data_IF_917975703963
#
_entry.id   IF_917975703963
#
_cell.length_a   1.000
_cell.length_b   1.000
_cell.length_c   1.000
_cell.angle_alpha   90.00
_cell.angle_beta   90.00
_cell.angle_gamma   90.00
#
_symmetry.space_group_name_H-M   'P 1'
#
loop_
_entity.id
_entity.type
_entity.pdbx_description
1 polymer ?
#
# COMPACT_ATOMS: atom_id res chain seq x y z
N UNK A 1 -5.87 -9.38 17.59
CA UNK A 1 -4.80 -9.65 16.79
C UNK A 1 -4.43 -9.03 15.66
N UNK A 2 -3.42 -8.33 15.51
CA UNK A 2 -3.33 -7.42 13.87
C UNK A 2 -3.24 -8.06 13.44
N UNK A 3 -3.93 -7.79 12.18
CA UNK A 3 -3.21 -8.09 10.70
C UNK A 3 -2.26 -8.30 10.07
N UNK A 4 -2.23 -9.20 9.49
CA UNK A 4 -0.50 -9.49 9.04
C UNK A 4 -0.56 -8.65 7.86
N UNK A 5 0.57 -8.32 7.29
CA UNK A 5 0.59 -7.79 5.54
C UNK A 5 0.07 -8.29 4.46
N UNK A 6 0.07 -9.91 4.57
CA UNK A 6 -0.56 -10.49 3.39
C UNK A 6 -2.17 -9.66 4.12
N UNK A 7 -2.83 -10.26 5.06
CA UNK A 7 -4.15 -10.02 5.11
C UNK A 7 -4.48 -8.33 4.60
N UNK A 8 -3.80 -7.31 5.00
CA UNK A 8 -3.98 -6.21 4.90
C UNK A 8 -4.00 -5.85 3.22
N UNK A 9 -3.04 -6.58 2.43
CA UNK A 9 -3.17 -6.75 1.12
C UNK A 9 -4.30 -7.11 0.30
N UNK A 10 -4.76 -8.47 0.56
CA UNK A 10 -5.57 -9.09 0.23
C UNK A 10 -6.92 -8.14 0.34
N UNK A 11 -7.29 -7.33 1.57
CA UNK A 11 -8.13 -6.17 1.75
C UNK A 11 -8.19 -4.94 0.68
N UNK A 12 -7.24 -4.68 -0.06
CA UNK A 12 -6.93 -3.93 -0.92
C UNK A 12 -7.02 -4.10 -2.26
N UNK A 13 -7.85 -3.14 -3.15
CA UNK A 13 -8.40 -3.23 -4.39
C UNK A 13 -7.25 -4.46 -5.33
N UNK A 14 -7.18 -5.05 -6.17
CA UNK A 14 -6.53 -5.50 -7.15
C UNK A 14 -5.47 -4.84 -7.81
N UNK A 15 -5.59 -3.52 -8.28
CA UNK A 15 -4.50 -2.56 -8.85
C UNK A 15 -3.68 -2.07 -7.58
N UNK A 16 -4.38 -1.70 -6.57
CA UNK A 16 -3.35 -1.28 -5.28
C UNK A 16 -2.80 -2.23 -4.95
N UNK A 17 -2.80 -3.82 -5.28
CA UNK A 17 -2.19 -5.18 -4.19
C UNK A 17 -0.97 -4.89 -5.15
N UNK A 18 -1.60 -5.23 -6.67
CA UNK A 18 -0.31 -5.20 -7.60
C UNK A 18 0.84 -4.44 -7.84
N UNK A 19 0.21 -3.21 -7.44
CA UNK A 19 1.23 -2.08 -7.53
C UNK A 19 2.51 -1.90 -6.49
N UNK A 20 1.59 -2.76 -5.36
CA UNK A 20 2.49 -2.79 -3.53
C UNK A 20 3.44 -4.18 -4.15
N UNK A 21 2.88 -5.05 -4.21
CA UNK A 21 3.56 -6.51 -4.61
C UNK A 21 4.88 -6.19 -5.27
N UNK A 22 4.59 -5.27 -6.97
CA UNK A 22 5.67 -5.46 -7.84
C UNK A 22 6.52 -4.37 -7.12
N UNK A 23 6.66 -3.28 -6.41
CA UNK A 23 7.58 -2.38 -5.69
C UNK A 23 8.56 -3.04 -4.65
N UNK A 24 7.31 -3.11 -3.63
CA UNK A 24 7.74 -3.17 -2.13
C UNK A 24 8.42 -5.41 -2.25
N UNK A 25 7.38 -5.87 -2.42
CA UNK A 25 8.09 -7.32 -2.61
C UNK A 25 8.70 -7.89 -3.54
N UNK A 26 8.70 -7.08 -4.75
CA UNK A 26 9.93 -7.36 -6.09
C UNK A 26 10.96 -6.57 -5.75
N UNK A 27 11.12 -5.80 -5.16
CA UNK A 27 11.90 -4.50 -5.40
C UNK A 27 12.35 -3.77 -6.54
N UNK A 28 10.94 -3.76 -7.18
CA UNK A 28 11.01 -3.11 -8.55
C UNK A 28 11.47 -1.43 -8.10
N UNK A 29 11.70 -0.76 -9.06
CA UNK A 29 11.22 0.78 -9.35
C UNK A 29 9.30 0.69 -9.63
N UNK A 30 9.03 1.95 -9.24
CA UNK A 30 7.99 2.00 -9.52
C UNK A 30 7.51 2.47 -11.25
N UNK A 31 8.92 2.65 -11.86
CA UNK A 31 9.13 2.40 -13.95
C UNK A 31 8.93 1.04 -14.06
N UNK A 32 9.55 0.33 -13.61
CA UNK A 32 9.79 -1.26 -13.41
C UNK A 32 8.82 -1.54 -13.96
N UNK A 33 7.64 -1.07 -12.38
CA UNK A 33 6.36 -1.71 -12.16
C UNK A 33 5.73 -1.40 -13.08
N UNK A 34 5.55 -0.11 -13.51
CA UNK A 34 4.57 0.48 -14.83
C UNK A 34 4.64 -0.54 -15.66
N UNK A 35 5.96 -0.79 -16.16
CA UNK A 35 6.00 -1.89 -17.41
C UNK A 35 5.60 -3.26 -17.35
N UNK A 36 5.38 -3.42 -16.21
CA UNK A 36 5.24 -4.58 -15.85
C UNK A 36 3.48 -4.90 -15.76
N UNK A 37 3.31 -4.21 -15.48
CA UNK A 37 1.85 -3.67 -15.12
C UNK A 37 0.92 -3.08 -16.29
N UNK A 38 1.80 -2.82 -17.53
CA UNK A 38 1.10 -2.25 -18.34
C UNK A 38 0.21 -0.68 -18.53
N UNK A 39 1.34 0.17 -17.40
CA UNK A 39 1.28 1.56 -17.14
C UNK A 39 2.01 2.92 -17.46
N UNK A 40 1.40 3.58 -17.77
CA UNK A 40 2.71 4.78 -17.77
C UNK A 40 3.31 5.31 -16.14
N UNK A 41 4.18 5.60 -16.27
CA UNK A 41 4.77 5.44 -15.22
C UNK A 41 3.75 7.04 -14.10
N UNK A 42 3.41 7.56 -15.06
CA UNK A 42 2.85 8.73 -13.98
C UNK A 42 1.53 7.84 -13.43
N UNK A 43 0.88 6.97 -14.16
CA UNK A 43 0.20 6.01 -13.54
C UNK A 43 0.37 5.14 -12.65
N UNK A 44 1.56 4.23 -12.60
CA UNK A 44 1.82 3.67 -11.61
C UNK A 44 2.13 4.71 -10.58
N UNK A 45 2.80 5.59 -10.28
CA UNK A 45 3.00 6.50 -9.30
C UNK A 45 1.90 6.63 -8.33
N UNK A 46 0.80 7.14 -9.00
CA UNK A 46 -0.75 7.71 -8.51
C UNK A 46 -1.22 6.70 -8.30
N UNK A 47 -1.29 5.37 -8.99
CA UNK A 47 -1.79 4.68 -8.12
C UNK A 47 -1.31 3.81 -6.96
N UNK A 48 0.69 3.98 -7.05
CA UNK A 48 1.36 3.32 -6.05
C UNK A 48 0.64 4.61 -4.52
N UNK A 49 0.49 5.98 -4.87
CA UNK A 49 0.05 6.99 -4.14
C UNK A 49 -1.22 6.34 -3.30
N UNK A 50 -1.82 6.11 -4.20
CA UNK A 50 -3.20 5.65 -3.83
C UNK A 50 -3.30 4.85 -2.90
N UNK A 51 -2.78 3.54 -3.20
CA UNK A 51 -2.56 2.37 -2.43
C UNK A 51 -1.45 2.20 -0.95
N UNK A 52 -0.48 3.19 -0.92
CA UNK A 52 0.10 3.64 0.03
C UNK A 52 -1.16 4.50 1.26
N UNK A 53 -1.98 5.26 0.79
CA UNK A 53 -2.53 5.73 1.57
C UNK A 53 -3.98 4.71 1.71
N UNK A 54 -4.23 3.69 0.83
CA UNK A 54 -5.64 2.94 1.89
C UNK A 54 -4.56 1.80 2.78
N UNK A 55 -3.62 1.39 2.51
CA UNK A 55 -2.94 1.13 3.56
C UNK A 55 -2.35 1.81 4.73
N UNK A 56 -1.90 2.88 5.03
CA UNK A 56 -2.00 3.47 5.86
C UNK A 56 -3.68 3.81 6.86
N UNK A 57 -4.75 3.59 5.88
CA UNK A 57 -5.86 3.74 6.80
C UNK A 57 -6.32 2.63 7.16
N UNK A 58 -5.85 1.70 6.61
CA UNK A 58 -5.87 0.26 7.12
C UNK A 58 -5.45 -0.15 8.59
N UNK A 59 -3.73 0.29 8.54
CA UNK A 59 -3.36 0.18 9.67
C UNK A 59 -3.61 1.11 11.16
N UNK A 60 -4.17 2.82 10.36
CA UNK A 60 -4.77 3.46 11.73
C UNK A 60 -6.04 2.84 12.17
N UNK A 61 -6.39 2.33 11.54
CA UNK A 61 -8.13 1.58 11.81
C UNK A 61 -7.91 0.36 12.62
N UNK A 62 -7.16 -0.26 12.66
CA UNK A 62 -6.55 -1.29 13.37
C UNK A 62 -5.51 -0.64 14.57
N UNK A 63 -4.99 0.04 14.81
CA UNK A 63 -4.15 0.25 15.94
C UNK A 63 -4.66 1.71 16.36
N UNK A 64 -5.98 2.01 16.71
CA UNK A 64 -6.49 2.74 17.21
C UNK A 64 -5.81 3.48 18.56
N UNK A 65 -5.88 2.54 19.55
CA UNK A 65 -5.35 2.94 20.86
C UNK A 65 -3.83 3.38 20.94
N UNK A 66 -3.24 2.96 20.16
CA UNK A 66 -1.95 3.07 20.15
C UNK A 66 -1.56 4.70 19.71
N UNK A 67 -2.55 4.69 18.23
CA UNK A 67 -2.24 5.90 17.21
C UNK A 67 -2.98 7.15 18.54
N UNK A 68 -3.38 6.88 19.27
CA UNK A 68 -4.41 7.99 19.87
C UNK A 68 -3.43 8.90 20.90
N UNK A 69 -3.44 8.02 21.73
CA UNK A 69 -3.44 8.64 22.57
C UNK A 69 -1.65 9.25 22.62
N UNK A 70 -0.76 8.79 21.89
CA UNK A 70 1.09 8.92 22.02
C UNK A 70 0.78 9.82 21.23
N UNK A 71 -0.04 10.12 20.23
CA UNK A 71 0.77 11.31 19.70
C UNK A 71 0.59 12.21 20.27
N UNK A 72 -0.23 12.28 20.91
CA UNK A 72 -0.50 13.19 21.34
C UNK A 72 0.31 13.29 21.87
N UNK A 73 0.33 13.40 21.40
CA UNK A 73 1.20 14.16 21.81
C UNK A 73 1.20 14.53 21.40
#
# INVERSE_FOLDING_TARGET
>A
MPPTTEVMLRSLPPQHREIIVATYFHHRTTGEAAKLLGLTPAAAKARLYQAMRDLSLMVATHTPEHAGPYRAG
#
